data_IF_324912067929
#
_entry.id   IF_324912067929
#
_cell.length_a   1.000
_cell.length_b   1.000
_cell.length_c   1.000
_cell.angle_alpha   90.00
_cell.angle_beta   90.00
_cell.angle_gamma   90.00
#
_symmetry.space_group_name_H-M   'P 1'
#
loop_
_entity.id
_entity.type
_entity.pdbx_description
1 polymer ?
#
# COMPACT_ATOMS: atom_id res chain seq x y z
N UNK A 1 -5.29 32.83 6.51
CA UNK A 1 -3.91 31.89 5.28
C UNK A 1 -4.14 31.33 4.53
N UNK A 2 -4.26 31.95 3.00
CA UNK A 2 -5.37 31.16 1.82
C UNK A 2 -4.02 30.00 1.80
N UNK A 3 -4.94 28.61 1.40
CA UNK A 3 -4.28 27.56 1.00
C UNK A 3 -3.53 27.67 0.11
N UNK A 4 -2.40 26.94 -0.11
CA UNK A 4 -2.02 26.56 -1.54
C UNK A 4 -2.56 25.93 -2.01
N UNK A 5 -3.02 26.60 -3.46
CA UNK A 5 -3.25 25.76 -4.98
C UNK A 5 -2.35 25.16 -5.43
N UNK A 6 -3.00 24.43 -6.47
CA UNK A 6 -2.37 23.34 -7.10
C UNK A 6 -1.18 23.58 -7.82
N UNK A 7 -1.46 24.88 -8.51
CA UNK A 7 -0.20 25.70 -9.08
C UNK A 7 1.26 26.17 -8.33
N UNK A 8 0.40 26.58 -7.29
CA UNK A 8 1.78 26.90 -6.42
C UNK A 8 2.29 25.44 -5.84
N UNK A 9 1.89 24.42 -5.62
CA UNK A 9 2.87 23.37 -4.93
C UNK A 9 3.46 22.95 -5.91
N UNK A 10 3.31 22.58 -7.36
CA UNK A 10 4.44 22.47 -8.19
C UNK A 10 5.33 23.44 -8.99
N UNK A 11 5.23 24.21 -8.22
CA UNK A 11 6.07 25.47 -8.19
C UNK A 11 7.18 25.00 -7.13
N UNK A 12 6.87 24.77 -5.81
CA UNK A 12 7.53 24.45 -4.61
C UNK A 12 8.49 23.69 -4.39
N UNK A 13 8.33 22.29 -5.06
CA UNK A 13 9.07 21.00 -5.04
C UNK A 13 10.14 20.85 -6.60
N UNK A 14 10.81 19.40 -6.52
CA UNK A 14 11.26 18.95 -7.50
C UNK A 14 10.19 18.43 -8.63
N UNK A 15 11.00 18.12 -9.60
CA UNK A 15 10.07 17.56 -10.72
C UNK A 15 10.09 15.99 -10.72
N UNK A 16 10.66 15.48 -10.16
CA UNK A 16 11.04 14.69 -9.44
C UNK A 16 9.99 13.92 -8.66
N UNK A 17 9.96 14.73 -6.98
CA UNK A 17 8.96 14.73 -6.04
C UNK A 17 7.45 15.28 -6.51
N UNK A 18 7.26 15.81 -7.77
CA UNK A 18 5.83 16.30 -8.48
C UNK A 18 5.67 14.89 -9.33
N UNK A 19 6.52 14.41 -10.24
CA UNK A 19 6.09 13.22 -10.33
C UNK A 19 5.48 12.01 -9.60
N UNK A 20 6.49 11.94 -8.52
CA UNK A 20 6.47 11.21 -7.39
C UNK A 20 4.52 11.43 -6.85
N UNK A 21 4.24 12.49 -7.09
CA UNK A 21 2.84 13.11 -6.10
C UNK A 21 1.86 12.39 -7.25
N UNK A 22 2.22 12.80 -8.49
CA UNK A 22 1.45 12.22 -9.78
C UNK A 22 0.81 10.70 -9.80
N UNK A 23 2.39 9.77 -9.55
CA UNK A 23 2.37 8.55 -9.25
C UNK A 23 1.18 7.76 -7.74
N UNK A 24 1.37 8.56 -6.78
CA UNK A 24 0.98 8.29 -5.82
C UNK A 24 -0.68 8.47 -5.63
N UNK A 25 -0.95 9.89 -5.99
CA UNK A 25 -2.48 10.44 -6.52
C UNK A 25 -3.08 9.58 -7.49
N UNK A 26 -2.56 8.73 -8.67
CA UNK A 26 -2.99 7.60 -9.37
C UNK A 26 -3.31 6.31 -8.54
N UNK A 27 -2.06 5.79 -7.67
CA UNK A 27 -2.30 4.98 -6.84
C UNK A 27 -3.71 4.84 -5.95
N UNK A 28 -3.91 5.69 -5.51
CA UNK A 28 -4.95 6.18 -4.45
C UNK A 28 -6.45 6.29 -5.54
N UNK A 29 -6.50 6.52 -6.60
CA UNK A 29 -7.45 6.67 -7.96
C UNK A 29 -7.73 5.25 -7.88
N UNK A 30 -6.74 4.48 -8.10
CA UNK A 30 -6.60 3.14 -8.58
C UNK A 30 -7.98 2.12 -7.40
N UNK A 31 -6.96 2.55 -6.32
CA UNK A 31 -7.39 1.65 -4.94
C UNK A 31 -8.87 1.95 -4.70
N UNK A 32 -9.38 3.34 -4.99
CA UNK A 32 -10.66 3.69 -4.96
C UNK A 32 -11.44 2.90 -6.31
N UNK A 33 -10.83 3.03 -7.48
CA UNK A 33 -11.50 1.64 -8.17
C UNK A 33 -11.66 0.42 -8.65
N UNK A 34 -10.91 -0.09 -7.78
CA UNK A 34 -10.71 -1.27 -7.43
C UNK A 34 -11.79 -1.92 -6.23
N UNK A 35 -12.75 -0.53 -5.42
CA UNK A 35 -13.47 -0.85 -4.23
C UNK A 35 -12.77 -1.50 -2.95
N UNK A 36 -11.27 -0.85 -2.82
CA UNK A 36 -10.57 -1.42 -1.62
C UNK A 36 -10.75 0.01 -0.78
N UNK A 37 -10.88 1.19 -1.08
CA UNK A 37 -11.10 1.88 0.23
C UNK A 37 -11.96 1.61 0.66
N UNK A 38 -11.79 2.10 2.06
CA UNK A 38 -12.69 2.26 3.53
C UNK A 38 -12.72 3.72 4.12
N UNK A 39 -13.72 4.34 3.21
CA UNK A 39 -14.26 5.82 3.94
C UNK A 39 -12.84 6.43 3.31
N UNK A 40 -12.66 7.23 4.66
CA UNK A 40 -11.60 7.77 4.59
C UNK A 40 -10.10 7.64 5.66
N UNK A 41 -10.22 6.12 5.85
CA UNK A 41 -9.32 5.40 7.00
C UNK A 41 -8.48 4.82 6.77
N UNK A 42 -8.12 4.39 5.70
CA UNK A 42 -6.81 3.78 5.26
C UNK A 42 -6.08 5.09 4.60
N UNK A 43 -4.61 4.63 4.05
CA UNK A 43 -3.22 5.64 3.81
C UNK A 43 -2.27 4.62 2.67
N UNK A 44 -2.01 5.31 2.25
CA UNK A 44 -0.57 5.12 1.36
C UNK A 44 0.28 5.95 1.50
N UNK A 45 1.85 5.57 1.97
CA UNK A 45 2.92 6.43 1.69
C UNK A 45 3.51 6.26 0.86
N UNK A 46 4.61 7.47 0.23
CA UNK A 46 5.38 7.11 -0.41
C UNK A 46 6.69 7.98 0.30
N UNK A 47 7.78 7.53 0.02
CA UNK A 47 9.34 8.61 0.45
C UNK A 47 9.34 9.25 -0.61
N UNK A 48 9.51 10.51 -0.34
CA UNK A 48 10.30 11.56 -1.06
C UNK A 48 11.70 11.31 -1.37
N UNK A 49 12.27 11.36 -2.54
CA UNK A 49 14.03 11.50 -3.01
C UNK A 49 14.52 12.38 -2.86
N UNK A 50 15.38 12.39 -1.56
CA UNK A 50 16.46 13.36 -0.61
C UNK A 50 16.97 13.00 0.50
N UNK A 51 18.05 13.98 0.58
CA UNK A 51 18.31 13.35 1.93
C UNK A 51 17.58 13.50 3.41
N UNK A 52 16.40 13.97 3.06
CA UNK A 52 15.66 14.31 4.28
C UNK A 52 14.81 13.22 4.46
N UNK A 53 14.19 12.91 5.19
CA UNK A 53 13.17 11.53 5.72
C UNK A 53 12.01 11.97 5.68
N UNK A 54 11.27 12.64 4.57
CA UNK A 54 9.93 13.24 3.91
C UNK A 54 9.14 12.39 3.27
N UNK A 55 7.59 12.43 3.66
CA UNK A 55 6.95 11.56 3.15
C UNK A 55 5.79 12.05 2.46
N UNK A 56 5.27 11.65 1.09
CA UNK A 56 4.20 11.91 0.94
C UNK A 56 2.70 10.83 1.21
N UNK A 57 1.31 11.66 1.99
CA UNK A 57 0.50 10.51 2.36
C UNK A 57 -1.07 11.31 1.89
N UNK A 58 -2.23 10.83 1.81
CA UNK A 58 -3.32 11.48 1.83
C UNK A 58 -3.54 12.72 2.99
N UNK A 59 -4.39 13.62 2.04
CA UNK A 59 -4.75 14.77 3.28
C UNK A 59 -6.30 13.64 4.26
N UNK A 60 -6.04 14.39 5.19
CA UNK A 60 -6.95 12.70 6.13
C UNK A 60 -8.66 13.99 6.12
N UNK A 61 -9.60 13.12 5.31
CA UNK A 61 -11.12 13.77 5.16
C UNK A 61 -11.52 13.86 3.92
N UNK A 62 -10.49 13.49 2.82
CA UNK A 62 -10.82 12.99 1.40
C UNK A 62 -11.02 11.52 0.90
N UNK A 63 -11.86 11.21 0.42
CA UNK A 63 -12.16 10.26 -0.34
C UNK A 63 -10.98 9.78 -1.52
N UNK A 64 -10.80 8.66 -0.94
CA UNK A 64 -9.60 8.58 -2.36
C UNK A 64 -9.44 8.26 -3.51
N UNK A 65 -11.25 8.79 -4.18
CA UNK A 65 -11.03 9.05 -5.25
C UNK A 65 -11.08 10.71 -5.60
N UNK A 66 -10.88 11.61 -4.49
CA UNK A 66 -10.98 13.08 -4.78
C UNK A 66 -9.15 13.35 -4.61
N UNK A 67 -8.21 12.40 -4.67
CA UNK A 67 -6.91 12.42 -4.37
C UNK A 67 -6.32 12.94 -5.74
N UNK A 68 -5.53 14.25 -5.50
CA UNK A 68 -5.02 14.86 -6.76
C UNK A 68 -3.11 14.72 -6.36
N UNK A 69 -2.65 15.21 -7.03
CA UNK A 69 -1.30 14.94 -6.60
C UNK A 69 -0.82 16.18 -5.69
N UNK A 70 -1.32 17.67 -6.58
CA UNK A 70 -1.53 18.71 -5.28
C UNK A 70 -2.20 18.83 -3.92
N UNK A 71 -3.51 17.66 -3.44
CA UNK A 71 -3.96 17.53 -2.85
C UNK A 71 -2.79 16.93 -1.54
N UNK A 72 -2.20 15.74 -2.48
CA UNK A 72 -1.04 15.47 -1.19
C UNK A 72 -0.14 15.94 -0.06
N UNK A 73 -0.23 15.73 1.05
CA UNK A 73 0.75 16.24 2.40
C UNK A 73 2.20 15.63 2.25
N UNK A 74 3.03 16.67 2.36
CA UNK A 74 4.38 16.43 2.60
C UNK A 74 4.32 15.99 3.95
N UNK A 75 4.72 15.34 4.97
CA UNK A 75 4.92 15.09 6.28
C UNK A 75 6.87 14.47 6.60
N UNK A 76 7.03 14.93 7.71
CA UNK A 76 8.32 14.04 8.33
C UNK A 76 7.80 12.36 9.20
N UNK A 77 9.06 12.41 9.72
CA UNK A 77 9.03 11.26 10.02
C UNK A 77 8.00 11.11 11.07
N UNK A 78 7.45 12.25 12.30
CA UNK A 78 6.74 12.02 13.22
C UNK A 78 5.68 12.87 12.85
N UNK A 79 5.08 12.91 11.42
CA UNK A 79 3.69 12.57 11.10
C UNK A 79 3.88 14.67 10.69
N UNK A 80 4.64 15.48 11.10
CA UNK A 80 4.13 17.04 11.05
C UNK A 80 4.40 17.33 9.52
N UNK A 81 4.03 18.09 9.55
CA UNK A 81 3.58 19.07 7.71
C UNK A 81 4.81 20.08 7.75
N UNK A 82 5.60 19.34 6.50
CA UNK A 82 6.60 20.22 5.60
C UNK A 82 6.41 21.47 4.82
N UNK A 83 5.23 21.27 4.11
CA UNK A 83 4.59 22.24 3.49
C UNK A 83 3.26 22.43 3.74
N UNK A 84 2.77 23.93 4.01
CA UNK A 84 1.27 24.33 4.43
C UNK A 84 0.72 23.91 3.50
N UNK A 85 -0.32 22.83 4.20
CA UNK A 85 -1.47 22.16 3.32
C UNK A 85 -2.98 22.94 4.22
N UNK A 86 -4.27 23.24 3.49
CA UNK A 86 -5.25 23.40 4.46
C UNK A 86 -5.70 21.88 5.06
N UNK A 87 -5.13 20.90 4.36
CA UNK A 87 -6.06 19.46 5.01
C UNK A 87 -4.99 19.49 6.17
N UNK A 88 -6.01 18.06 6.92
CA UNK A 88 -5.49 18.10 8.06
C UNK A 88 -4.84 16.50 8.17
N UNK A 89 -3.84 16.42 8.39
CA UNK A 89 -3.25 14.52 8.57
C UNK A 89 -3.51 13.72 9.70
N UNK A 90 -3.45 12.66 9.67
CA UNK A 90 -3.78 11.59 10.39
C UNK A 90 -2.44 11.21 11.16
N UNK A 91 -1.62 11.05 12.54
CA UNK A 91 -0.57 11.38 13.15
C UNK A 91 -1.15 9.45 13.35
N UNK A 92 -1.87 8.83 13.37
CA UNK A 92 -1.93 7.95 14.33
C UNK A 92 -2.09 7.12 13.25
N UNK A 93 -2.51 6.98 11.86
CA UNK A 93 -2.52 6.13 10.59
C UNK A 93 -1.39 6.58 10.36
N UNK A 94 -0.57 6.97 10.35
CA UNK A 94 0.86 7.44 9.89
C UNK A 94 1.84 6.63 10.63
N UNK A 95 1.43 6.01 11.82
CA UNK A 95 2.16 5.14 12.95
C UNK A 95 3.23 4.05 12.10
N UNK A 96 2.13 3.27 11.47
CA UNK A 96 2.71 1.83 10.97
C UNK A 96 3.24 2.47 9.61
N UNK A 97 3.23 3.38 8.79
CA UNK A 97 4.04 3.56 7.74
C UNK A 97 5.23 4.28 8.29
N UNK A 98 5.42 4.71 9.37
CA UNK A 98 6.45 5.65 9.91
C UNK A 98 7.72 4.49 10.14
N UNK A 99 7.42 3.46 11.15
CA UNK A 99 7.72 2.25 11.80
C UNK A 99 8.23 1.59 10.27
N UNK A 100 7.66 1.29 9.37
CA UNK A 100 8.15 0.39 8.16
C UNK A 100 9.39 1.15 7.19
N UNK A 101 8.90 2.59 7.05
CA UNK A 101 9.69 3.37 6.22
C UNK A 101 11.28 3.68 7.17
N UNK A 102 10.76 3.49 8.30
CA UNK A 102 12.23 3.84 9.18
C UNK A 102 13.43 2.39 9.36
N UNK A 103 12.67 0.77 9.66
CA UNK A 103 13.13 0.27 9.18
C UNK A 103 13.81 -0.40 8.14
N UNK A 104 13.02 -0.07 6.90
CA UNK A 104 13.27 -0.19 5.31
C UNK A 104 13.83 0.75 4.59
N UNK A 105 14.80 1.02 4.73
CA UNK A 105 15.48 2.55 3.55
C UNK A 105 14.65 1.67 2.12
N UNK A 106 15.11 0.47 1.64
CA UNK A 106 14.72 0.01 0.68
C UNK A 106 12.89 -0.12 0.13
N UNK A 107 12.35 0.28 0.70
CA UNK A 107 10.93 0.90 0.86
C UNK A 107 10.52 1.62 0.61
N UNK A 108 10.05 2.26 -0.52
CA UNK A 108 10.20 3.89 -1.52
C UNK A 108 8.42 4.32 -1.17
N UNK A 109 7.35 2.71 -0.76
CA UNK A 109 6.14 2.92 -0.78
C UNK A 109 5.54 2.05 -0.13
N UNK A 110 4.69 2.16 0.90
CA UNK A 110 3.82 1.21 1.62
C UNK A 110 2.28 1.93 1.28
N UNK A 111 1.65 0.28 1.31
CA UNK A 111 -0.25 0.90 0.92
C UNK A 111 -0.97 -0.55 2.10
N UNK A 112 -1.67 0.40 2.87
CA UNK A 112 -2.88 -0.53 3.63
C UNK A 112 -4.20 -0.05 3.20
N UNK A 113 -4.79 -1.28 3.44
CA UNK A 113 -6.07 -1.45 3.10
C UNK A 113 -7.14 -1.88 4.36
N UNK A 114 -8.50 -2.17 4.19
CA UNK A 114 -9.39 -2.62 5.17
C UNK A 114 -10.34 -3.47 4.08
N UNK A 115 -9.75 -4.15 3.05
CA UNK A 115 -11.05 -4.95 2.07
C UNK A 115 -11.48 -6.01 2.95
N UNK A 116 -12.83 -5.84 2.53
CA UNK A 116 -13.39 -7.41 3.04
C UNK A 116 -13.05 -8.79 3.01
N UNK A 117 -12.34 -8.91 2.41
CA UNK A 117 -11.94 -10.21 2.14
C UNK A 117 -9.97 -9.82 2.93
N UNK A 118 -9.80 -9.33 2.67
CA UNK A 118 -8.17 -9.36 3.82
C UNK A 118 -8.77 -9.02 4.91
N UNK A 119 -9.76 -8.53 5.26
CA UNK A 119 -10.13 -8.31 6.43
C UNK A 119 -10.82 -10.13 7.27
N UNK A 120 -11.41 -10.36 6.38
CA UNK A 120 -11.62 -12.30 6.80
C UNK A 120 -10.85 -12.91 6.83
N UNK A 121 -9.64 -12.81 5.88
CA UNK A 121 -8.43 -13.82 5.80
C UNK A 121 -7.96 -13.05 6.92
N UNK A 122 -7.58 -12.01 7.07
CA UNK A 122 -6.26 -11.88 8.75
C UNK A 122 -6.73 -11.88 10.22
N UNK A 123 -8.71 -12.43 10.02
CA UNK A 123 -9.31 -13.00 10.92
C UNK A 123 -9.59 -14.32 10.99
N UNK A 124 -8.64 -14.92 10.13
CA UNK A 124 -8.66 -16.67 10.50
C UNK A 124 -7.11 -16.87 11.01
N UNK A 125 -7.53 -18.38 11.37
CA UNK A 125 -6.44 -18.49 12.66
C UNK A 125 -5.17 -19.17 11.59
N UNK A 126 -5.49 -19.63 10.57
CA UNK A 126 -4.35 -19.67 9.60
C UNK A 126 -3.90 -19.08 8.31
N UNK A 127 -4.81 -17.98 8.55
CA UNK A 127 -4.19 -16.68 7.65
C UNK A 127 -4.80 -17.07 6.13
N UNK A 128 -3.15 -16.41 5.50
CA UNK A 128 -3.04 -17.09 3.96
C UNK A 128 -2.77 -18.63 3.60
N UNK A 129 -3.89 -19.07 3.12
CA UNK A 129 -3.58 -20.42 2.48
C UNK A 129 -2.96 -20.84 0.98
N UNK A 130 -2.05 -21.81 0.73
CA UNK A 130 -1.92 -22.09 -0.53
C UNK A 130 -2.53 -22.82 -1.57
N UNK A 131 -3.91 -22.36 -1.92
CA UNK A 131 -4.52 -22.78 -2.79
C UNK A 131 -4.61 -21.94 -3.87
N UNK A 132 -3.61 -20.76 -4.28
CA UNK A 132 -4.09 -20.38 -5.71
C UNK A 132 -2.43 -19.83 -6.08
N UNK A 133 -2.48 -19.58 -7.48
CA UNK A 133 -1.37 -19.34 -8.28
C UNK A 133 -1.13 -17.63 -7.11
N UNK A 134 -1.70 -16.81 -7.27
CA UNK A 134 -1.34 -15.74 -6.35
C UNK A 134 -1.12 -16.04 -5.03
N UNK A 135 -1.83 -16.96 -3.88
CA UNK A 135 -1.43 -16.70 -2.55
C UNK A 135 0.53 -17.67 -2.29
N UNK A 136 0.75 -18.30 -3.89
CA UNK A 136 2.25 -18.35 -3.64
C UNK A 136 3.12 -17.17 -3.86
N UNK A 137 2.90 -16.75 -4.68
CA UNK A 137 3.57 -15.01 -4.27
C UNK A 137 3.42 -13.95 -3.32
N UNK A 138 2.36 -14.18 -2.56
CA UNK A 138 2.15 -13.88 -1.07
C UNK A 138 3.05 -14.76 -0.30
N UNK A 139 2.95 -16.03 -0.21
CA UNK A 139 3.33 -17.15 0.92
C UNK A 139 4.49 -16.54 0.86
N UNK A 140 5.71 -16.42 -0.50
CA UNK A 140 7.06 -16.45 -0.55
C UNK A 140 8.09 -15.04 0.48
N UNK A 141 6.74 -14.10 0.85
CA UNK A 141 7.00 -12.67 1.48
C UNK A 141 6.32 -12.69 2.05
N UNK A 142 5.56 -13.35 2.78
CA UNK A 142 4.18 -13.03 3.85
C UNK A 142 4.43 -13.17 5.62
N UNK A 143 4.35 -11.75 6.34
CA UNK A 143 4.43 -11.99 7.53
C UNK A 143 3.31 -11.48 8.54
N UNK A 144 3.07 -11.72 9.40
CA UNK A 144 2.05 -11.41 10.39
C UNK A 144 2.36 -10.57 11.50
N UNK A 145 1.05 -9.55 11.90
CA UNK A 145 1.00 -8.71 13.16
C UNK A 145 0.02 -8.77 13.70
N UNK A 146 0.09 -9.03 15.35
CA UNK A 146 -1.31 -9.59 15.93
C UNK A 146 -1.53 -8.10 15.97
N UNK A 147 -3.07 -8.32 16.77
CA UNK A 147 -4.29 -6.90 16.52
C UNK A 147 -3.93 -6.39 18.30
N UNK A 148 -3.41 -5.13 18.58
CA UNK A 148 -2.83 -4.34 19.75
C UNK A 148 -4.22 -3.06 20.04
N UNK A 149 -4.99 -2.81 18.78
CA UNK A 149 -5.86 -2.07 19.26
C UNK A 149 -6.32 -1.14 18.16
N UNK A 150 -6.77 -0.24 17.95
CA UNK A 150 -7.23 0.61 17.02
C UNK A 150 -5.88 1.83 16.86
N UNK A 151 -5.61 2.38 17.80
CA UNK A 151 -4.31 3.45 17.79
C UNK A 151 -3.10 2.12 17.88
N UNK A 152 -2.31 2.70 17.34
CA UNK A 152 -1.03 2.58 16.76
C UNK A 152 -0.53 3.21 17.71
N UNK A 153 0.30 2.26 18.67
CA UNK A 153 1.22 3.32 19.22
C UNK A 153 3.07 3.13 19.13
N UNK A 154 3.85 4.16 19.78
CA UNK A 154 4.91 4.35 19.38
C UNK A 154 5.71 2.94 20.00
N UNK A 155 5.18 2.33 21.22
CA UNK A 155 5.82 1.18 21.99
C UNK A 155 5.65 -0.26 21.32
N UNK A 156 4.29 0.10 19.97
CA UNK A 156 4.65 -1.08 19.30
C UNK A 156 5.12 -0.96 17.88
N UNK A 157 5.98 -0.12 17.31
CA UNK A 157 6.95 -0.22 16.36
C UNK A 157 7.89 -1.25 16.13
N UNK A 158 8.01 -1.70 17.40
CA UNK A 158 9.55 -2.09 17.00
C UNK A 158 9.25 -4.01 16.88
N UNK A 159 8.14 -4.39 17.48
CA UNK A 159 7.37 -5.21 17.18
C UNK A 159 6.90 -5.86 15.96
N UNK A 160 6.02 -4.42 14.95
CA UNK A 160 5.52 -4.20 13.74
C UNK A 160 6.92 -4.73 13.16
N UNK A 161 8.11 -3.82 13.08
CA UNK A 161 9.19 -3.74 12.51
C UNK A 161 10.08 -5.05 12.56
N UNK A 162 10.29 -6.05 13.43
CA UNK A 162 10.62 -7.08 13.94
C UNK A 162 9.46 -8.35 13.44
N UNK A 163 8.38 -8.36 13.18
CA UNK A 163 7.40 -9.24 12.63
C UNK A 163 7.51 -9.49 11.24
N UNK A 164 7.51 -8.06 10.77
CA UNK A 164 7.30 -7.53 9.32
C UNK A 164 9.08 -7.83 8.42
N UNK A 165 10.36 -8.11 9.59
CA UNK A 165 11.84 -8.05 8.75
C UNK A 165 11.72 -7.94 7.57
N UNK A 166 11.71 -8.75 6.58
CA UNK A 166 12.33 -8.61 5.40
C UNK A 166 10.90 -9.05 4.59
N UNK A 167 9.82 -9.27 4.97
CA UNK A 167 8.66 -8.98 4.01
C UNK A 167 7.98 -8.01 3.37
N UNK A 168 7.24 -8.10 2.02
CA UNK A 168 6.83 -7.13 1.31
C UNK A 168 5.49 -7.60 1.81
N UNK A 169 4.55 -8.76 1.85
CA UNK A 169 3.53 -8.74 2.42
C UNK A 169 3.04 -8.92 3.98
N UNK A 170 2.30 -7.51 4.92
CA UNK A 170 2.12 -7.88 5.92
C UNK A 170 0.68 -8.09 6.27
N UNK A 171 0.37 -9.08 6.81
CA UNK A 171 -1.23 -9.28 7.07
C UNK A 171 -1.52 -8.95 8.81
N UNK A 172 -1.99 -7.37 9.09
CA UNK A 172 -2.24 -7.23 10.26
C UNK A 172 -3.62 -8.21 10.86
N UNK A 173 -3.49 -9.38 11.86
CA UNK A 173 -4.53 -9.84 12.31
C UNK A 173 -6.13 -8.96 12.63
N UNK A 174 -6.50 -9.36 12.15
CA UNK A 174 -8.11 -8.87 12.59
C UNK A 174 -8.34 -7.25 12.20
N UNK A 175 -7.61 -7.17 10.85
CA UNK A 175 -7.29 -5.33 11.34
C UNK A 175 -7.11 -5.17 9.49
N UNK A 176 -6.55 -5.58 8.60
CA UNK A 176 -6.06 -5.77 7.15
C UNK A 176 -5.07 -6.42 6.37
N UNK A 177 -4.72 -5.65 5.35
CA UNK A 177 -3.59 -5.78 4.50
C UNK A 177 -2.34 -4.35 4.27
N UNK A 178 -0.94 -4.96 4.74
CA UNK A 178 -0.69 -3.67 4.39
C UNK A 178 1.02 -4.63 3.25
N UNK A 179 1.53 -3.87 2.19
CA UNK A 179 2.02 -4.01 1.30
C UNK A 179 3.49 -2.81 0.85
N UNK A 180 4.34 -3.67 1.10
CA UNK A 180 5.61 -2.49 0.78
C UNK A 180 6.32 -2.92 -0.68
N UNK A 181 7.15 -2.00 -1.71
CA UNK A 181 7.43 -1.42 -2.37
C UNK A 181 8.97 -0.87 -2.30
N UNK A 182 9.51 -1.23 -3.41
CA UNK A 182 10.86 -0.10 -3.91
C UNK A 182 9.77 1.08 -4.80
N UNK A 183 8.77 0.86 -5.65
CA UNK A 183 8.36 1.62 -6.32
C UNK A 183 6.84 1.64 -5.89
N UNK A 184 5.83 2.78 -6.15
CA UNK A 184 4.54 3.09 -5.98
C UNK A 184 4.18 1.32 -6.86
N UNK A 185 4.17 1.72 -8.08
CA UNK A 185 3.86 0.61 -8.71
C UNK A 185 4.08 -1.09 -8.04
N UNK A 186 5.66 -1.25 -7.67
CA UNK A 186 5.80 -2.22 -7.05
C UNK A 186 4.44 -2.88 -5.96
N UNK A 187 4.35 -1.45 -5.03
CA UNK A 187 3.47 -2.11 -3.67
C UNK A 187 1.96 -1.88 -4.20
N UNK A 188 1.27 -1.35 -5.15
CA UNK A 188 -0.04 -1.78 -5.73
C UNK A 188 0.04 -2.69 -6.34
N UNK A 189 1.03 -3.40 -7.23
CA UNK A 189 0.36 -4.92 -8.18
C UNK A 189 0.93 -5.70 -6.62
N UNK A 190 1.74 -5.85 -5.52
CA UNK A 190 1.46 -6.55 -4.24
C UNK A 190 0.30 -6.59 -3.99
N UNK A 191 -0.86 -4.95 -3.24
CA UNK A 191 -1.70 -4.97 -2.78
C UNK A 191 -2.89 -6.14 -3.80
N UNK A 192 -2.54 -5.88 -5.18
CA UNK A 192 -3.88 -6.39 -6.17
C UNK A 192 -4.00 -7.84 -5.80
N UNK A 193 -2.15 -8.80 -5.62
CA UNK A 193 -1.62 -9.82 -5.45
C UNK A 193 -2.78 -10.53 -4.72
N UNK A 194 -2.70 -9.35 -3.25
CA UNK A 194 -2.54 -10.14 -1.96
C UNK A 194 -4.31 -9.76 -1.96
N UNK A 195 -5.07 -8.97 -2.16
CA UNK A 195 -6.31 -9.08 -2.24
C UNK A 195 -7.38 -10.12 -3.01
N UNK A 196 -6.10 -10.35 -4.31
CA UNK A 196 -7.07 -11.24 -5.15
C UNK A 196 -6.71 -12.73 -4.07
N UNK A 197 -5.61 -12.65 -3.39
CA UNK A 197 -5.50 -14.25 -2.63
C UNK A 197 -6.23 -14.50 -1.69
N UNK A 198 -6.98 -13.17 -1.01
CA UNK A 198 -7.53 -12.98 -0.05
C UNK A 198 -9.49 -13.35 -0.65
N UNK A 199 -9.72 -12.76 -1.44
CA UNK A 199 -10.86 -13.43 -2.36
C UNK A 199 -11.05 -14.34 -2.74
N UNK A 200 -10.21 -15.15 -3.38
CA UNK A 200 -10.34 -16.62 -3.85
C UNK A 200 -10.25 -16.87 -2.65
N UNK A 201 -9.77 -17.51 -1.59
CA UNK A 201 -9.63 -17.99 -0.56
C UNK A 201 -11.11 -18.22 0.31
N UNK A 202 -11.62 -16.80 0.40
CA UNK A 202 -13.06 -16.68 0.77
C UNK A 202 -14.22 -17.52 -0.37
N UNK A 203 -13.91 -17.25 -1.66
CA UNK A 203 -14.70 -17.79 -2.24
C UNK A 203 -14.74 -19.50 -2.35
N UNK A 204 -13.11 -19.55 -2.37
CA UNK A 204 -12.86 -21.22 -2.14
C UNK A 204 -13.88 -22.15 -1.21
N UNK A 205 -12.84 -21.16 -0.18
CA UNK A 205 -14.06 -21.78 1.50
C UNK A 205 -15.63 -21.53 1.24
N UNK A 206 -16.15 -21.05 0.75
CA UNK A 206 -17.44 -20.96 0.80
C UNK A 206 -18.26 -22.41 0.73
N UNK A 207 -17.69 -23.16 -0.18
CA UNK A 207 -18.16 -24.86 -0.14
C UNK A 207 -18.46 -25.45 1.12
N UNK A 208 -17.38 -25.09 1.89
CA UNK A 208 -17.02 -26.12 3.07
C UNK A 208 -16.66 -27.44 2.91
N UNK A 209 -15.89 -27.54 1.55
CA UNK A 209 -15.16 -28.79 1.31
C UNK A 209 -13.83 -29.00 1.86
N UNK A 210 -13.17 -29.61 1.46
CA UNK A 210 -11.35 -29.79 1.55
C UNK A 210 -10.87 -29.15 0.72
N UNK A 211 -10.15 -28.34 1.05
CA UNK A 211 -9.34 -27.44 -0.77
C UNK A 211 -7.87 -28.45 -1.04
N UNK A 212 -7.16 -28.48 -2.01
CA UNK A 212 -6.24 -28.74 -2.43
C UNK A 212 -5.32 -27.84 -2.28
N UNK A 213 -4.29 -27.97 -1.88
CA UNK A 213 -2.85 -27.24 -1.17
C UNK A 213 -1.88 -27.30 -2.51
N UNK A 214 -1.57 -26.23 -2.90
CA UNK A 214 -0.14 -26.07 -3.82
C UNK A 214 0.66 -26.89 -2.91
N UNK A 215 1.44 -27.45 -3.64
CA UNK A 215 3.08 -28.43 -3.39
C UNK A 215 3.74 -27.18 -2.61
N UNK A 216 4.71 -27.04 -1.40
CA UNK A 216 4.92 -26.13 -0.99
C UNK A 216 6.74 -26.22 -1.86
N UNK A 217 7.42 -26.82 -2.47
CA UNK A 217 8.55 -26.88 -3.37
C UNK A 217 8.48 -25.48 -4.63
N UNK A 218 6.93 -25.48 -4.56
CA UNK A 218 6.21 -24.27 -5.84
C UNK A 218 6.81 -22.42 -5.28
N UNK A 219 6.42 -22.91 -4.14
CA UNK A 219 6.55 -21.19 -3.74
C UNK A 219 8.12 -21.07 -3.49
N UNK A 220 9.15 -22.15 -3.01
CA UNK A 220 10.43 -21.48 -3.39
C UNK A 220 11.17 -21.03 -4.44
N UNK A 221 10.53 -21.40 -5.43
CA UNK A 221 10.89 -20.90 -6.72
C UNK A 221 9.90 -19.97 -7.62
N UNK A 222 8.85 -19.31 -6.13
CA UNK A 222 8.09 -18.31 -7.26
C UNK A 222 9.05 -17.03 -7.34
N UNK A 223 9.62 -16.59 -6.73
CA UNK A 223 10.17 -15.12 -6.82
C UNK A 223 10.96 -14.84 -8.20
N UNK A 224 11.83 -16.12 -8.84
CA UNK A 224 12.04 -16.57 -9.97
C UNK A 224 11.19 -16.25 -10.67
N UNK A 225 10.32 -17.20 -10.97
CA UNK A 225 9.40 -16.85 -11.89
C UNK A 225 8.23 -15.72 -12.36
N UNK A 226 7.96 -14.39 -10.81
CA UNK A 226 7.31 -13.78 -11.11
C UNK A 226 8.70 -12.77 -11.80
N UNK A 227 9.36 -12.65 -11.10
CA UNK A 227 11.07 -11.62 -12.26
C UNK A 227 10.84 -11.79 -13.70
N UNK A 228 11.08 -13.50 -14.00
CA UNK A 228 10.84 -13.61 -15.58
C UNK A 228 9.60 -13.71 -16.22
N UNK A 229 8.44 -13.48 -15.44
CA UNK A 229 7.13 -12.99 -15.98
C UNK A 229 6.83 -11.20 -16.15
N UNK A 230 7.21 -10.76 -15.63
CA UNK A 230 7.28 -9.14 -15.88
C UNK A 230 8.90 -8.83 -16.61
N UNK A 231 9.50 -9.94 -16.86
CA UNK A 231 10.94 -9.60 -17.86
C UNK A 231 11.56 -8.60 -16.65
N UNK A 232 11.75 -8.79 -15.28
CA UNK A 232 12.41 -8.20 -14.19
C UNK A 232 12.13 -6.82 -14.29
N UNK A 233 10.68 -5.87 -14.78
CA UNK A 233 10.51 -4.98 -14.57
C UNK A 233 9.53 -4.44 -12.88
N UNK A 234 9.12 -6.18 -12.31
CA UNK A 234 8.08 -5.74 -11.54
C UNK A 234 6.84 -5.03 -11.97
N UNK A 235 6.36 -4.15 -10.69
CA UNK A 235 4.95 -3.33 -10.97
C UNK A 235 5.21 -2.70 -11.98
N UNK A 236 6.56 -2.29 -12.73
CA UNK A 236 6.26 -1.11 -13.59
C UNK A 236 6.16 -1.95 -14.92
N UNK A 237 5.78 -3.15 -14.99
CA UNK A 237 5.51 -4.02 -16.14
C UNK A 237 4.11 -3.54 -16.34
N UNK A 238 2.92 -3.25 -15.07
CA UNK A 238 1.29 -3.03 -15.48
C UNK A 238 0.95 -1.96 -15.06
N UNK A 239 2.21 -1.06 -14.38
CA UNK A 239 1.76 0.22 -14.32
C UNK A 239 1.37 1.17 -15.34
N UNK A 240 1.83 1.02 -16.35
CA UNK A 240 1.51 2.03 -17.17
C UNK A 240 0.17 2.16 -18.34
N UNK A 241 -0.46 0.30 -17.57
CA UNK A 241 -1.30 -0.17 -18.55
C UNK A 241 -2.54 0.47 -17.54
N UNK A 242 -2.56 0.52 -15.93
CA UNK A 242 -3.02 0.83 -15.46
C UNK A 242 -3.39 2.68 -15.42
N UNK A 243 -2.08 3.39 -15.37
CA UNK A 243 -2.29 4.50 -16.20
C UNK A 243 -2.99 5.14 -17.09
N UNK A 244 -3.53 3.92 -18.34
CA UNK A 244 -4.07 4.40 -19.40
C UNK A 244 -5.47 3.97 -19.23
N UNK A 245 -5.38 2.90 -18.36
CA UNK A 245 -6.86 2.82 -17.93
C UNK A 245 -7.54 4.18 -17.19
N UNK A 246 -6.60 4.23 -16.24
CA UNK A 246 -7.49 5.76 -15.14
C UNK A 246 -7.43 6.82 -15.97
N UNK A 247 -6.66 7.17 -17.21
CA UNK A 247 -6.59 8.17 -17.84
C UNK A 247 -7.89 8.16 -18.70
N UNK A 248 -8.47 7.50 -19.04
CA UNK A 248 -9.72 7.25 -19.87
C UNK A 248 -11.08 7.56 -18.61
N UNK A 249 -10.71 7.10 -17.29
CA UNK A 249 -11.87 7.24 -16.53
C UNK A 249 -11.77 8.83 -15.88
N UNK A 250 -10.63 9.47 -15.48
CA UNK A 250 -10.51 10.66 -14.84
C UNK A 250 -8.75 11.02 -14.89
N UNK A 251 -8.50 11.78 -15.21
CA UNK A 251 -7.43 12.55 -15.38
C UNK A 251 -6.62 13.54 -14.14
N UNK A 252 -7.99 13.83 -13.73
CA UNK A 252 -8.13 15.07 -13.05
C UNK A 252 -7.12 14.90 -11.24
N UNK A 253 -6.44 13.67 -11.34
CA UNK A 253 -5.74 13.12 -10.20
C UNK A 253 -4.63 13.78 -10.60
N UNK A 254 -4.17 13.60 -11.78
CA UNK A 254 -2.49 14.30 -11.88
C UNK A 254 -2.28 16.13 -11.64
N UNK A 255 -3.33 16.67 -11.19
CA UNK A 255 -3.53 18.42 -10.85
C UNK A 255 -2.81 18.21 -9.30
#
# INVERSE_FOLDING_TARGET
>A
MNATSASEIQKLVSAEEWQLRVDLAACYRLVALYGWSDLVFTHISARVPGPEHHFLINPYGLMFDEITASSLVKVDQQCNKIIDSPYPVNPAGFVIHSAVHAAREDIQCVLHTHTRAGIAVSAQKNGVLPISQQSTFVLASLAYHDYEGVAFRDDEKPRLQADMGHANFLMLRNHGLLTCGKTIADAFLSMYTFENTCQIQIAAQAGGGELTHVDPRIIDGVGQAMKVQSGGLGGMFVWPSLIRKLDRIDDSYKQ
#
